data_IF_548811698001
#
_entry.id   IF_548811698001
#
_cell.length_a   1.000
_cell.length_b   1.000
_cell.length_c   1.000
_cell.angle_alpha   90.00
_cell.angle_beta   90.00
_cell.angle_gamma   90.00
#
_symmetry.space_group_name_H-M   'P 1'
#
loop_
_entity.id
_entity.type
_entity.pdbx_description
1 polymer ?
#
# COMPACT_ATOMS: atom_id res chain seq x y z
N UNK A 1 14.52 -4.15 -7.62
CA UNK A 1 13.20 -4.21 -7.42
C UNK A 1 12.61 -3.99 -8.26
N UNK A 2 10.98 -4.64 -8.97
CA UNK A 2 10.58 -4.13 -10.08
C UNK A 2 10.03 -2.55 -10.31
N UNK A 3 10.16 -1.70 -9.62
CA UNK A 3 9.85 -0.38 -9.41
C UNK A 3 11.38 0.32 -9.92
N UNK A 4 12.44 -0.23 -9.23
CA UNK A 4 13.37 0.51 -9.89
C UNK A 4 14.00 0.30 -11.10
N UNK A 5 13.62 -1.27 -11.29
CA UNK A 5 14.12 -1.63 -12.58
C UNK A 5 13.27 -0.85 -14.00
N UNK A 6 11.94 -0.50 -13.53
CA UNK A 6 11.77 0.20 -14.57
C UNK A 6 11.44 1.73 -14.73
N UNK A 7 12.69 2.28 -13.69
CA UNK A 7 12.85 3.40 -13.60
C UNK A 7 12.21 4.76 -12.80
N UNK A 8 11.16 3.63 -12.06
CA UNK A 8 10.12 4.66 -11.03
C UNK A 8 10.78 5.55 -10.10
N UNK A 9 11.90 5.33 -9.80
CA UNK A 9 12.43 6.04 -8.22
C UNK A 9 12.50 4.69 -7.23
N UNK A 10 12.99 5.20 -6.21
CA UNK A 10 12.92 4.40 -5.21
C UNK A 10 11.86 4.33 -4.29
N UNK A 11 11.73 2.86 -4.02
CA UNK A 11 10.52 2.80 -2.84
C UNK A 11 11.04 2.91 -1.28
N UNK A 12 9.87 3.55 -0.22
CA UNK A 12 10.18 3.90 0.45
C UNK A 12 9.00 3.02 1.42
N UNK A 13 9.92 2.27 2.40
CA UNK A 13 9.19 1.31 3.05
C UNK A 13 8.62 1.95 4.99
N UNK A 14 7.53 1.68 4.84
CA UNK A 14 7.42 1.86 6.43
C UNK A 14 7.52 0.75 7.37
N UNK A 15 6.22 0.93 8.28
CA UNK A 15 6.01 -0.04 9.45
C UNK A 15 5.60 -1.12 8.98
N UNK A 16 6.48 -2.49 9.49
CA UNK A 16 6.25 -3.93 9.05
C UNK A 16 5.65 -4.82 10.20
N UNK A 17 6.53 -4.79 11.60
CA UNK A 17 6.18 -5.23 12.75
C UNK A 17 7.48 -5.00 13.97
N UNK A 18 6.86 -5.45 15.16
CA UNK A 18 8.07 -5.44 16.19
C UNK A 18 8.88 -6.62 15.97
N UNK A 19 10.18 -6.72 16.81
CA UNK A 19 10.79 -8.06 16.67
C UNK A 19 9.80 -9.36 16.90
N UNK A 20 9.29 -9.27 17.83
CA UNK A 20 8.43 -10.54 17.72
C UNK A 20 6.99 -10.63 17.49
N UNK A 21 6.54 -9.36 16.75
CA UNK A 21 5.15 -9.09 16.17
C UNK A 21 4.31 -8.35 17.32
N UNK A 22 3.43 -8.79 17.63
CA UNK A 22 2.34 -8.58 18.48
C UNK A 22 2.20 -7.01 18.23
N UNK A 23 0.88 -6.17 19.11
CA UNK A 23 0.27 -5.19 18.81
C UNK A 23 1.19 -3.76 19.06
N UNK A 24 1.17 -2.98 18.34
CA UNK A 24 1.93 -1.68 18.71
C UNK A 24 1.21 -0.96 19.63
N UNK A 25 1.75 -0.14 20.05
CA UNK A 25 1.06 0.93 21.04
C UNK A 25 0.87 2.39 20.81
N UNK A 26 0.20 2.45 19.72
CA UNK A 26 -0.04 3.47 18.43
C UNK A 26 -0.24 3.04 17.20
N UNK A 27 -0.86 3.90 16.49
CA UNK A 27 -1.00 3.44 14.76
C UNK A 27 -1.90 2.49 14.09
N UNK A 28 -1.31 1.41 13.69
CA UNK A 28 -2.00 0.99 12.81
C UNK A 28 -2.47 -0.61 13.98
N UNK A 29 -3.77 -1.06 14.01
CA UNK A 29 -4.05 -2.23 14.77
C UNK A 29 -3.55 -3.68 14.53
N UNK A 30 -2.83 -3.59 13.36
CA UNK A 30 -2.32 -5.23 12.60
C UNK A 30 -0.98 -5.47 12.70
N UNK A 31 -0.26 -5.60 12.14
CA UNK A 31 1.33 -5.90 11.95
C UNK A 31 1.59 -6.76 12.78
N UNK A 32 1.00 -7.45 13.32
CA UNK A 32 1.66 -8.58 14.88
C UNK A 32 1.93 -9.71 13.90
N UNK A 33 2.06 -10.18 12.96
CA UNK A 33 2.84 -11.21 12.16
C UNK A 33 3.47 -11.81 11.51
N UNK A 34 4.16 -10.44 11.17
CA UNK A 34 5.10 -10.00 10.05
C UNK A 34 4.46 -10.13 8.06
N UNK A 35 3.22 -10.35 8.60
CA UNK A 35 2.67 -10.04 7.17
C UNK A 35 1.86 -8.77 6.66
N UNK A 36 2.64 -7.78 7.21
CA UNK A 36 1.88 -6.52 7.21
C UNK A 36 3.24 -5.66 6.74
N UNK A 37 2.68 -4.62 5.67
CA UNK A 37 4.16 -3.31 5.64
C UNK A 37 3.27 -2.35 4.82
N UNK A 38 3.39 -1.77 5.69
CA UNK A 38 3.34 0.04 4.84
C UNK A 38 4.47 0.21 3.62
N UNK A 39 3.67 0.76 2.67
CA UNK A 39 4.50 1.49 2.28
C UNK A 39 4.15 3.11 1.50
N UNK A 40 5.07 3.82 1.77
CA UNK A 40 4.55 5.58 1.24
C UNK A 40 4.57 5.52 -0.54
N UNK A 41 3.39 6.26 -0.68
CA UNK A 41 3.10 6.48 -2.23
C UNK A 41 3.95 7.84 -2.16
N UNK A 42 5.20 7.76 -2.19
CA UNK A 42 6.23 8.18 -2.94
C UNK A 42 7.57 7.82 -3.35
N UNK A 43 7.85 8.18 -4.48
CA UNK A 43 9.00 7.61 -5.01
C UNK A 43 10.12 8.49 -5.53
N UNK A 44 11.11 8.54 -4.90
CA UNK A 44 12.08 9.63 -4.54
C UNK A 44 13.24 8.93 -5.95
N UNK A 45 13.55 9.92 -6.96
CA UNK A 45 14.46 9.37 -7.73
C UNK A 45 15.73 9.93 -7.40
N UNK A 46 16.39 10.20 -5.96
CA UNK A 46 17.28 10.52 -5.74
C UNK A 46 16.73 9.82 -3.95
N UNK A 47 18.18 8.94 -3.55
CA UNK A 47 18.08 8.29 -2.30
C UNK A 47 17.77 8.88 -1.57
N UNK A 48 16.68 9.47 -0.20
CA UNK A 48 16.48 9.87 1.12
C UNK A 48 17.83 9.73 1.74
N UNK A 49 18.00 10.85 2.28
CA UNK A 49 19.49 10.68 3.25
C UNK A 49 18.98 10.21 5.07
N UNK A 50 19.54 9.55 5.50
CA UNK A 50 19.05 9.13 7.01
C UNK A 50 18.25 10.55 7.70
N UNK A 51 18.72 11.39 8.15
CA UNK A 51 17.40 12.45 8.56
C UNK A 51 15.90 12.57 8.13
N UNK A 52 15.94 12.56 6.59
CA UNK A 52 14.83 11.99 5.89
C UNK A 52 14.10 11.00 6.32
N UNK A 53 14.73 10.25 6.00
CA UNK A 53 14.10 8.54 6.35
C UNK A 53 14.27 8.49 7.55
N UNK A 54 14.75 9.01 9.03
CA UNK A 54 14.35 9.10 10.32
C UNK A 54 13.34 9.97 11.05
N UNK A 55 12.93 10.57 9.84
CA UNK A 55 11.54 12.14 9.81
C UNK A 55 10.94 12.00 8.72
N UNK A 56 10.36 11.07 8.24
CA UNK A 56 9.63 11.14 6.61
C UNK A 56 8.79 12.13 6.81
N UNK A 57 8.49 13.01 5.65
CA UNK A 57 7.14 13.85 5.43
C UNK A 57 6.05 13.26 4.56
N UNK A 58 5.23 12.52 5.43
CA UNK A 58 3.94 12.24 4.72
C UNK A 58 3.39 13.07 3.57
N UNK A 59 3.22 12.79 2.19
CA UNK A 59 2.51 13.67 1.67
C UNK A 59 1.13 13.29 1.06
N UNK A 60 0.36 14.22 1.93
CA UNK A 60 -1.36 13.36 1.57
C UNK A 60 -2.14 13.82 0.32
N UNK A 61 -2.17 12.57 -0.43
CA UNK A 61 -2.52 12.53 -1.54
C UNK A 61 -3.87 12.85 -1.93
N UNK A 62 -5.03 13.07 -0.83
CA UNK A 62 -6.30 13.40 -0.57
C UNK A 62 -6.51 14.21 -0.15
N UNK A 63 -7.40 15.04 -1.57
CA UNK A 63 -7.75 16.19 -1.08
C UNK A 63 -8.53 16.62 0.00
N UNK A 64 -8.91 17.75 0.53
CA UNK A 64 -9.50 18.56 2.49
C UNK A 64 -10.88 17.59 2.23
N UNK A 65 -11.71 17.32 1.01
CA UNK A 65 -12.95 17.27 1.56
C UNK A 65 -13.08 15.52 1.54
N UNK A 66 -11.84 14.29 1.10
CA UNK A 66 -11.78 13.24 1.12
C UNK A 66 -12.30 12.49 0.25
N UNK A 67 -12.65 13.38 -0.97
CA UNK A 67 -13.58 12.88 -2.46
C UNK A 67 -12.73 12.51 -3.67
N UNK A 68 -11.75 12.64 -3.39
CA UNK A 68 -10.27 13.26 -4.46
C UNK A 68 -9.44 12.94 -4.23
N UNK A 69 -8.26 12.49 -5.15
CA UNK A 69 -6.90 12.88 -4.82
C UNK A 69 -6.72 14.20 -5.63
N UNK A 70 -5.03 14.76 -4.61
CA UNK A 70 -4.94 15.67 -5.40
C UNK A 70 -4.27 15.64 -6.43
N UNK A 71 -4.71 16.36 -7.64
CA UNK A 71 -4.10 16.06 -8.71
C UNK A 71 -2.58 16.66 -8.73
N UNK A 72 -1.87 17.73 -8.56
CA UNK A 72 -0.45 18.07 -8.79
C UNK A 72 0.00 16.67 -7.87
N UNK A 73 -0.79 16.22 -7.21
CA UNK A 73 0.23 14.68 -6.81
C UNK A 73 0.43 13.84 -7.02
N UNK A 74 -1.13 13.53 -7.42
CA UNK A 74 -1.01 11.99 -7.95
C UNK A 74 -0.26 12.13 -9.21
N UNK A 75 0.22 10.75 -9.54
CA UNK A 75 1.29 10.38 -10.99
C UNK A 75 1.15 9.26 -11.33
N UNK A 76 0.85 8.58 -12.75
CA UNK A 76 0.86 7.19 -13.08
C UNK A 76 1.84 6.54 -12.33
N UNK A 77 2.84 7.04 -12.05
CA UNK A 77 3.94 5.50 -11.01
C UNK A 77 3.72 5.25 -9.49
N UNK A 78 2.80 6.29 -9.14
CA UNK A 78 2.36 6.08 -7.67
C UNK A 78 0.75 4.71 -8.04
N UNK A 79 -0.20 4.77 -9.19
CA UNK A 79 -1.06 3.92 -9.79
C UNK A 79 -0.28 3.20 -9.90
N UNK A 80 0.67 2.66 -10.50
CA UNK A 80 1.61 1.62 -10.85
C UNK A 80 2.39 0.68 -9.96
N UNK A 81 2.68 1.65 -8.79
CA UNK A 81 3.35 1.00 -7.64
C UNK A 81 2.53 0.03 -6.97
N UNK A 82 0.92 0.94 -7.19
CA UNK A 82 -0.12 0.09 -5.94
C UNK A 82 -0.50 -1.62 -6.77
N UNK A 83 -0.08 -1.03 -8.34
CA UNK A 83 -0.61 -1.88 -9.41
C UNK A 83 0.27 -3.42 -9.26
N UNK A 84 1.31 -3.05 -9.31
CA UNK A 84 2.48 -3.78 -8.91
C UNK A 84 2.43 -5.21 -7.64
N UNK A 85 1.83 -3.90 -6.80
CA UNK A 85 2.15 -4.52 -5.35
C UNK A 85 1.09 -5.74 -5.44
N UNK A 86 -0.30 -5.28 -5.77
CA UNK A 86 -1.91 -6.02 -6.53
C UNK A 86 -1.53 -7.03 -7.09
N UNK A 87 -0.62 -7.48 -8.01
CA UNK A 87 -0.88 -8.72 -8.63
C UNK A 87 0.38 -9.47 -8.64
N UNK A 88 1.11 -9.26 -7.53
CA UNK A 88 1.42 -9.97 -6.92
C UNK A 88 0.80 -11.04 -6.18
N UNK A 89 1.43 -12.58 -6.45
CA UNK A 89 0.31 -13.74 -5.66
C UNK A 89 0.40 -13.97 -4.35
N UNK A 90 1.52 -13.51 -3.57
CA UNK A 90 1.31 -13.14 -2.06
C UNK A 90 0.47 -12.25 -1.29
N UNK A 91 0.44 -10.94 -2.01
CA UNK A 91 -0.48 -10.12 -1.89
C UNK A 91 -2.12 -10.84 -1.69
N UNK A 92 -2.60 -10.15 -1.11
CA UNK A 92 -4.01 -10.77 -0.50
C UNK A 92 -4.78 -9.77 -0.39
N UNK A 93 -4.65 -8.40 0.13
CA UNK A 93 -4.90 -6.95 0.24
C UNK A 93 -4.08 -5.89 -0.13
N UNK A 94 -4.20 -4.59 -0.61
CA UNK A 94 -4.00 -3.25 -0.24
C UNK A 94 -5.57 -2.13 0.44
N UNK A 95 -4.55 -1.79 1.40
CA UNK A 95 -5.20 -0.88 1.82
C UNK A 95 -4.76 0.31 1.73
N UNK A 96 -5.73 1.07 0.99
CA UNK A 96 -5.89 2.84 0.60
C UNK A 96 -7.05 3.33 0.70
N UNK A 97 -6.93 4.78 1.06
CA UNK A 97 -7.96 5.72 0.91
C UNK A 97 -8.85 5.77 0.26
N UNK A 98 -10.40 5.99 0.13
CA UNK A 98 -11.62 5.56 -0.58
C UNK A 98 -10.83 6.28 -2.06
N UNK A 99 -10.74 7.56 -2.05
CA UNK A 99 -10.41 8.27 -2.95
C UNK A 99 -9.20 7.87 -3.82
N UNK A 100 -8.36 7.18 -3.04
CA UNK A 100 -6.96 6.62 -4.16
C UNK A 100 -8.13 5.22 -4.62
N UNK A 101 -8.96 4.62 -3.88
CA UNK A 101 -9.11 3.41 -4.84
C UNK A 101 -9.83 4.26 -5.86
N UNK A 102 -10.67 4.94 -5.89
CA UNK A 102 -11.85 5.69 -6.54
C UNK A 102 -11.14 5.67 -7.83
N UNK A 103 -9.56 7.09 -7.65
CA UNK A 103 -8.53 7.23 -8.64
C UNK A 103 -8.11 5.70 -9.39
N UNK A 104 -7.81 4.83 -8.69
CA UNK A 104 -7.10 3.69 -9.55
C UNK A 104 -8.31 3.11 -10.21
N UNK A 105 -9.69 2.92 -10.20
CA UNK A 105 -10.49 2.51 -10.52
C UNK A 105 -10.66 3.34 -12.06
N UNK A 106 -10.41 4.59 -12.30
CA UNK A 106 -10.57 5.51 -13.39
C UNK A 106 -9.04 5.58 -14.40
N UNK A 107 -7.94 5.09 -13.71
CA UNK A 107 -6.95 4.93 -14.05
C UNK A 107 -7.25 3.51 -14.93
N UNK A 108 -7.49 2.00 -14.33
CA UNK A 108 -6.69 1.22 -14.56
C UNK A 108 -7.24 0.30 -16.10
N UNK A 109 -8.11 1.00 -16.71
CA UNK A 109 -8.30 0.39 -18.34
C UNK A 109 -9.37 -0.18 -17.94
N UNK A 110 -8.31 -1.42 -19.01
CA UNK A 110 -9.87 -2.32 -19.38
C UNK A 110 -8.85 -3.90 -18.15
N UNK A 111 -7.34 -4.26 -18.11
CA UNK A 111 -6.90 -5.04 -16.83
C UNK A 111 -7.06 -3.94 -15.05
N UNK A 112 -8.29 -5.10 -15.34
CA UNK A 112 -8.53 -4.32 -13.43
C UNK A 112 -8.80 -5.53 -12.33
N UNK A 113 -8.71 -7.14 -12.61
CA UNK A 113 -8.85 -7.71 -11.50
C UNK A 113 -7.94 -7.18 -10.59
N UNK A 114 -6.83 -6.83 -10.84
CA UNK A 114 -5.99 -6.68 -9.52
C UNK A 114 -6.83 -5.87 -8.31
N UNK A 115 -7.63 -4.82 -8.95
CA UNK A 115 -8.27 -3.66 -7.82
C UNK A 115 -9.21 -4.69 -7.15
N UNK A 116 -9.39 -5.85 -7.05
CA UNK A 116 -10.17 -7.23 -6.27
C UNK A 116 -9.61 -6.82 -4.56
N UNK A 117 -7.88 -6.54 -4.93
CA UNK A 117 -7.00 -6.83 -3.54
C UNK A 117 -6.91 -5.38 -2.83
N UNK A 118 -7.67 -4.06 -3.60
CA UNK A 118 -7.31 -2.82 -3.63
C UNK A 118 -8.41 -2.78 -2.75
N UNK A 119 -8.42 -2.38 -1.04
CA UNK A 119 -9.59 -2.55 0.06
C UNK A 119 -9.82 -0.53 0.26
N UNK A 120 -10.90 0.12 0.43
CA UNK A 120 -10.99 1.22 0.62
C UNK A 120 -11.37 1.04 2.08
N UNK A 121 -10.19 1.99 2.99
CA UNK A 121 -10.04 2.33 4.39
C UNK A 121 -10.00 3.93 4.96
N UNK A 122 -10.13 4.09 6.30
CA UNK A 122 -10.13 5.46 6.48
C UNK A 122 -8.76 5.35 6.59
N UNK A 123 -8.53 6.82 6.28
CA UNK A 123 -6.89 7.28 6.55
C UNK A 123 -6.11 7.14 5.04
N UNK A 124 -5.04 6.12 5.46
CA UNK A 124 -4.37 5.90 4.47
C UNK A 124 -3.68 6.83 2.74
N UNK A 125 -3.80 8.06 3.45
CA UNK A 125 -3.65 9.13 2.39
C UNK A 125 -2.37 9.34 1.96
N UNK A 126 -1.31 8.82 2.42
CA UNK A 126 0.09 9.04 2.23
C UNK A 126 0.57 7.51 2.20
N UNK A 127 0.75 6.69 2.60
CA UNK A 127 1.13 5.83 2.48
C UNK A 127 -0.17 4.31 1.83
N UNK A 128 0.11 3.20 1.18
CA UNK A 128 -0.70 1.87 1.39
C UNK A 128 -0.29 0.69 1.86
N UNK A 129 -1.41 0.39 2.78
CA UNK A 129 -0.89 -1.23 3.59
C UNK A 129 -0.89 -2.00 2.62
N UNK A 130 -0.05 -3.15 2.54
CA UNK A 130 -0.23 -4.25 1.83
C UNK A 130 0.04 -5.31 2.90
N UNK A 131 -0.79 -6.27 2.59
CA UNK A 131 -1.43 -7.41 3.36
C UNK A 131 -0.70 -8.97 2.67
N UNK A 132 0.28 -9.77 2.98
CA UNK A 132 0.41 -10.93 2.31
C UNK A 132 -0.64 -12.24 3.11
N UNK A 133 -0.54 -13.43 1.85
CA UNK A 133 -1.15 -14.84 3.11
C UNK A 133 -0.74 -15.56 3.81
N UNK A 134 -1.18 -16.22 4.46
CA UNK A 134 -0.12 -17.00 5.50
C UNK A 134 0.93 -17.89 4.62
N UNK A 135 2.33 -17.68 5.30
CA UNK A 135 2.82 -18.94 4.85
C UNK A 135 2.73 -20.41 4.87
N UNK A 136 3.21 -20.70 3.95
CA UNK A 136 3.29 -22.76 3.44
C UNK A 136 3.86 -23.02 4.94
N UNK A 137 3.26 -23.94 5.45
CA UNK A 137 3.69 -24.23 6.54
C UNK A 137 3.82 -23.69 8.11
N UNK A 138 3.22 -22.30 8.36
CA UNK A 138 2.90 -22.06 9.55
C UNK A 138 1.37 -22.35 9.73
N UNK A 139 1.72 -23.06 10.52
CA UNK A 139 0.22 -24.45 11.05
C UNK A 139 -0.55 -23.69 11.63
N UNK A 140 -0.33 -22.35 12.59
CA UNK A 140 -1.11 -21.43 13.15
C UNK A 140 -1.51 -20.16 12.74
N UNK A 141 -0.92 -20.06 12.03
CA UNK A 141 -1.28 -19.05 10.58
C UNK A 141 -2.61 -19.19 10.71
N UNK A 142 -3.80 -17.95 10.67
CA UNK A 142 -5.09 -17.86 10.25
C UNK A 142 -5.12 -16.83 8.99
N UNK A 143 -5.63 -17.29 7.71
CA UNK A 143 -6.04 -16.41 7.10
C UNK A 143 -7.31 -15.89 6.94
N UNK A 144 -7.52 -14.53 6.51
CA UNK A 144 -8.91 -13.86 6.44
C UNK A 144 -9.48 -14.41 4.98
N UNK A 145 -10.61 -14.85 5.24
CA UNK A 145 -11.84 -14.93 4.00
C UNK A 145 -11.35 -13.89 2.76
N UNK A 146 -11.49 -14.01 1.32
CA UNK A 146 -11.28 -13.75 0.22
C UNK A 146 -12.15 -12.21 0.23
N UNK A 147 -11.39 -10.77 -0.49
CA UNK A 147 -12.16 -9.94 -1.00
C UNK A 147 -13.56 -10.61 -1.38
N UNK A 148 -14.32 -9.54 -1.53
CA UNK A 148 -15.75 -9.41 -2.52
C UNK A 148 -15.39 -9.72 -3.46
N UNK A 149 -16.43 -10.50 -4.93
CA UNK A 149 -15.70 -10.79 -6.31
C UNK A 149 -16.61 -9.35 -6.87
N UNK A 150 -15.40 -9.09 -7.63
CA UNK A 150 -15.36 -7.59 -8.88
C UNK A 150 -14.53 -6.67 -8.35
N UNK A 151 -14.26 -5.60 -9.02
CA UNK A 151 -13.29 -4.33 -8.89
C UNK A 151 -13.17 -3.66 -7.64
N UNK A 152 -14.32 -3.64 -6.92
CA UNK A 152 -14.53 -3.12 -5.49
C UNK A 152 -15.86 -3.04 -4.86
#
# INVERSE_FOLDING_TARGET
NQVHNKGMGTVLIGDMGMPAGGRFNGGHASHQTGLDVDIFLQLPQTRWTSSQLLKPQALDLVASDGKHVVPSLWSPQISQLIKLAAEDSEVTRIFVNPAIKQQLCLDAGSDRQWLRKVRPWFQHRAHMHVRLRCPAGSLECEDQAPPPPGDG
#
